data_IF_805045624099
#
_entry.id   IF_805045624099
#
_cell.length_a   1.000
_cell.length_b   1.000
_cell.length_c   1.000
_cell.angle_alpha   90.00
_cell.angle_beta   90.00
_cell.angle_gamma   90.00
#
_symmetry.space_group_name_H-M   'P 1'
#
loop_
_entity.id
_entity.type
_entity.pdbx_description
1 polymer ?
#
# COMPACT_ATOMS: atom_id res chain seq x y z
N UNK A 1 84.23 -18.32 14.41
CA UNK A 1 83.34 -18.56 15.49
C UNK A 1 82.84 -17.49 15.22
N UNK A 2 81.01 -17.65 14.72
CA UNK A 2 80.28 -16.71 13.78
C UNK A 2 79.72 -15.98 15.23
N UNK A 3 79.49 -14.78 15.08
CA UNK A 3 78.53 -13.37 15.94
C UNK A 3 77.32 -13.28 15.37
N UNK A 4 76.11 -13.48 16.41
CA UNK A 4 74.73 -13.09 16.41
C UNK A 4 74.73 -12.09 17.07
N UNK A 5 74.19 -11.23 16.00
CA UNK A 5 73.82 -9.56 16.26
C UNK A 5 72.04 -9.79 17.16
N UNK A 6 71.43 -9.31 18.19
CA UNK A 6 70.41 -8.84 18.19
C UNK A 6 69.76 -7.92 17.73
N UNK A 7 69.02 -8.06 17.08
CA UNK A 7 68.14 -6.40 16.54
C UNK A 7 66.14 -6.99 16.94
N UNK A 8 66.23 -5.72 17.37
CA UNK A 8 64.81 -5.28 18.34
C UNK A 8 64.09 -5.36 16.79
N UNK A 9 62.43 -5.88 17.11
CA UNK A 9 61.69 -5.93 15.97
C UNK A 9 60.13 -4.88 16.67
N UNK A 10 60.70 -4.01 15.99
CA UNK A 10 59.56 -2.72 16.21
C UNK A 10 58.15 -3.45 15.89
N UNK A 11 57.21 -4.09 16.38
CA UNK A 11 55.74 -3.95 15.91
C UNK A 11 55.14 -2.62 15.58
N UNK A 12 54.67 -2.41 14.64
CA UNK A 12 53.87 -1.27 13.90
C UNK A 12 52.76 -1.35 14.37
N UNK A 13 51.49 -1.41 15.32
CA UNK A 13 50.54 -1.63 14.79
C UNK A 13 49.75 -0.84 14.18
N UNK A 14 49.54 -0.60 12.48
CA UNK A 14 48.61 0.20 11.98
C UNK A 14 47.43 0.10 12.39
N UNK A 15 46.98 1.13 12.98
CA UNK A 15 45.18 0.90 13.28
C UNK A 15 44.84 1.55 12.45
N UNK A 16 44.08 0.49 11.06
CA UNK A 16 43.63 1.09 10.32
C UNK A 16 42.32 1.50 10.95
N UNK A 17 41.54 2.63 11.01
CA UNK A 17 40.61 3.54 11.00
C UNK A 17 39.99 3.24 10.35
N UNK A 18 38.52 2.70 10.31
CA UNK A 18 36.88 2.16 9.57
C UNK A 18 36.87 3.84 9.77
N UNK A 19 36.54 4.32 8.92
CA UNK A 19 36.06 5.53 8.95
C UNK A 19 34.36 5.62 8.76
N UNK A 20 33.90 5.78 10.21
CA UNK A 20 32.35 5.46 9.84
C UNK A 20 31.97 6.53 8.99
N UNK A 21 31.20 6.07 7.92
CA UNK A 21 30.88 6.70 6.62
C UNK A 21 30.19 8.14 7.86
N UNK A 22 30.12 9.46 7.68
CA UNK A 22 29.44 10.45 7.90
C UNK A 22 28.18 10.10 7.79
N UNK A 23 27.08 10.57 8.73
CA UNK A 23 25.56 10.11 8.50
C UNK A 23 25.25 11.49 7.52
N UNK A 24 24.55 10.94 6.15
CA UNK A 24 24.40 12.23 5.75
C UNK A 24 23.18 12.83 6.52
N UNK A 25 23.71 14.47 6.23
CA UNK A 25 22.78 15.03 7.28
C UNK A 25 21.79 14.92 6.44
N UNK A 26 20.37 14.47 7.44
CA UNK A 26 19.38 14.43 6.86
C UNK A 26 19.03 15.94 6.59
N UNK A 27 18.29 15.83 4.87
CA UNK A 27 17.84 17.17 4.55
C UNK A 27 16.77 17.56 5.74
N UNK A 28 16.63 18.71 5.25
CA UNK A 28 14.62 19.48 5.90
C UNK A 28 13.82 18.66 5.32
N UNK A 29 12.71 18.04 6.39
CA UNK A 29 11.67 17.84 5.86
C UNK A 29 11.06 18.98 4.84
N UNK A 30 10.58 18.42 3.39
CA UNK A 30 10.43 19.35 2.69
C UNK A 30 8.48 18.65 2.15
N UNK A 31 7.50 19.37 2.64
CA UNK A 31 6.44 19.31 2.16
C UNK A 31 6.36 19.34 1.09
N UNK A 32 5.27 18.08 0.59
CA UNK A 32 4.45 18.15 -0.43
C UNK A 32 3.34 18.65 -0.81
N UNK A 33 2.65 18.72 0.00
CA UNK A 33 1.39 19.66 -0.24
C UNK A 33 1.74 21.50 -0.35
N UNK A 34 1.49 22.34 -0.61
CA UNK A 34 1.20 23.91 -0.96
C UNK A 34 -0.09 23.94 -0.26
N UNK A 35 -0.81 23.69 0.33
CA UNK A 35 -1.71 24.14 0.90
C UNK A 35 -1.60 25.19 2.17
N UNK A 36 -0.66 25.98 2.15
CA UNK A 36 -0.74 26.84 3.45
C UNK A 36 -0.71 28.26 2.31
N UNK A 37 -1.69 29.27 2.51
CA UNK A 37 -1.81 30.57 2.08
C UNK A 37 -0.78 31.60 1.57
N UNK A 38 0.42 31.30 2.54
CA UNK A 38 1.93 31.57 2.65
C UNK A 38 2.77 31.08 1.02
N UNK A 39 2.32 29.89 1.04
CA UNK A 39 3.43 28.82 0.22
C UNK A 39 2.81 29.44 -1.68
N UNK A 40 3.02 28.61 -2.47
CA UNK A 40 2.48 28.61 -3.82
C UNK A 40 1.08 28.43 -3.93
N UNK A 41 0.67 27.73 -3.40
CA UNK A 41 -1.00 27.48 -3.67
C UNK A 41 -0.44 25.97 -4.71
N UNK A 42 -2.05 25.31 -5.10
CA UNK A 42 -1.90 24.40 -5.69
C UNK A 42 -2.01 24.90 -7.26
N UNK A 43 -1.31 24.66 -8.73
CA UNK A 43 -1.43 24.82 -9.31
C UNK A 43 -2.56 23.69 -9.98
N UNK A 44 -2.98 24.00 -11.31
CA UNK A 44 -3.44 23.16 -12.61
C UNK A 44 -2.39 22.20 -13.46
N UNK A 45 -2.23 21.00 -13.68
CA UNK A 45 -1.25 20.41 -14.29
C UNK A 45 -1.32 21.30 -16.11
N UNK A 46 -1.96 21.85 -16.07
CA UNK A 46 -2.37 22.47 -17.48
C UNK A 46 -1.92 23.66 -17.71
N UNK A 47 -1.76 24.86 -16.56
CA UNK A 47 -0.79 25.73 -15.86
C UNK A 47 0.53 25.24 -16.26
N UNK A 48 0.97 23.93 -15.15
CA UNK A 48 2.26 23.65 -14.79
C UNK A 48 2.70 23.38 -16.16
N UNK A 49 2.30 22.74 -17.20
CA UNK A 49 2.89 22.37 -18.88
C UNK A 49 2.97 23.59 -19.72
N UNK A 50 1.63 24.60 -19.72
CA UNK A 50 1.76 25.25 -20.88
C UNK A 50 2.39 26.58 -20.21
N UNK A 51 2.09 27.21 -19.21
CA UNK A 51 2.23 28.41 -18.22
C UNK A 51 1.09 29.21 -18.44
N UNK A 52 0.13 28.68 -19.15
CA UNK A 52 -1.41 29.29 -19.09
C UNK A 52 -1.89 29.34 -17.99
N UNK A 53 -2.55 30.36 -17.49
CA UNK A 53 -3.01 30.74 -16.20
C UNK A 53 -4.78 29.33 -15.91
N UNK A 54 -4.44 28.68 -15.63
CA UNK A 54 -6.10 27.71 -14.97
C UNK A 54 -5.74 27.82 -13.80
N UNK A 55 -7.11 28.23 -12.76
CA UNK A 55 -7.26 27.78 -11.82
C UNK A 55 -8.77 27.44 -11.60
N UNK A 56 -9.59 27.20 -10.49
CA UNK A 56 -10.88 27.02 -10.14
C UNK A 56 -11.28 26.82 -8.59
N UNK A 57 -12.08 26.60 -8.25
CA UNK A 57 -12.98 26.59 -6.83
C UNK A 57 -12.20 25.40 -5.74
N UNK A 58 -11.88 24.07 -6.60
CA UNK A 58 -11.11 23.16 -5.79
C UNK A 58 -9.45 23.69 -5.41
N UNK A 59 -8.97 23.84 -6.55
CA UNK A 59 -7.58 24.52 -6.82
C UNK A 59 -7.44 25.59 -5.75
N UNK A 60 -8.30 26.50 -5.59
CA UNK A 60 -8.75 27.43 -4.53
C UNK A 60 -8.63 27.15 -3.30
N UNK A 61 -9.54 26.14 -3.33
CA UNK A 61 -9.61 25.42 -1.77
C UNK A 61 -8.53 25.02 -1.42
N UNK A 62 -7.90 23.92 -2.53
CA UNK A 62 -6.69 23.21 -1.73
C UNK A 62 -5.75 24.10 -1.50
N UNK A 63 -5.58 25.10 -2.01
CA UNK A 63 -3.97 25.87 -1.64
C UNK A 63 -4.16 26.60 -0.01
N UNK A 64 -5.67 26.42 1.04
CA UNK A 64 -5.75 26.94 1.94
C UNK A 64 -5.98 25.72 2.77
N UNK A 65 -6.69 25.11 2.41
CA UNK A 65 -8.11 24.06 2.83
C UNK A 65 -6.53 23.21 4.04
N UNK A 66 -5.79 22.99 4.11
CA UNK A 66 -4.60 22.26 4.86
C UNK A 66 -5.53 20.44 5.09
N UNK A 67 -6.66 20.43 3.89
CA UNK A 67 -7.12 19.07 4.15
C UNK A 67 -5.90 17.76 4.68
N UNK A 68 -6.15 16.44 4.89
CA UNK A 68 -5.31 15.58 5.77
C UNK A 68 -5.04 15.01 4.23
N UNK A 69 -4.14 14.49 4.00
CA UNK A 69 -3.47 13.60 3.12
C UNK A 69 -2.99 12.47 3.54
N UNK A 70 -3.58 11.01 3.52
CA UNK A 70 -3.69 9.60 3.93
C UNK A 70 -2.70 8.62 3.04
N UNK A 71 -2.22 7.60 2.94
CA UNK A 71 -1.98 6.61 2.09
C UNK A 71 -0.65 7.01 0.68
N UNK A 72 0.42 7.63 1.13
CA UNK A 72 1.27 8.59 0.38
C UNK A 72 2.03 7.63 -0.86
N UNK A 73 1.88 7.87 -2.20
CA UNK A 73 2.57 7.09 -3.08
C UNK A 73 3.49 7.93 -3.17
N UNK A 74 4.96 7.33 -3.59
CA UNK A 74 5.73 8.49 -4.08
C UNK A 74 7.27 7.32 -5.42
N UNK A 75 7.72 8.14 -6.52
CA UNK A 75 8.20 7.99 -7.45
C UNK A 75 9.28 8.43 -7.92
N UNK A 76 10.60 8.20 -7.99
CA UNK A 76 11.53 8.89 -8.64
C UNK A 76 11.79 8.43 -9.91
N UNK A 77 11.72 9.91 -10.97
CA UNK A 77 12.36 9.74 -12.28
C UNK A 77 13.83 8.14 -12.79
N UNK A 78 13.48 7.40 -13.28
CA UNK A 78 14.87 6.50 -13.25
C UNK A 78 15.87 7.56 -14.80
N UNK A 79 14.96 8.13 -15.13
CA UNK A 79 16.07 9.07 -16.27
C UNK A 79 16.81 10.02 -15.44
N UNK A 80 16.18 10.92 -14.61
CA UNK A 80 16.64 12.04 -13.57
C UNK A 80 16.18 11.80 -12.22
N UNK A 81 16.92 11.53 -11.18
CA UNK A 81 16.58 11.82 -9.45
C UNK A 81 16.09 13.06 -9.52
N UNK A 82 16.54 14.23 -10.16
CA UNK A 82 15.82 15.29 -9.64
C UNK A 82 14.42 15.57 -9.78
N UNK A 83 13.49 14.53 -10.28
CA UNK A 83 12.81 14.60 -10.95
C UNK A 83 11.65 13.27 -10.40
N UNK A 84 11.07 14.21 -8.69
CA UNK A 84 10.03 13.33 -7.50
C UNK A 84 8.78 13.54 -7.87
N UNK A 85 8.01 12.38 -7.96
CA UNK A 85 6.50 12.84 -8.24
C UNK A 85 5.92 11.94 -6.69
N UNK A 86 4.92 12.59 -5.84
CA UNK A 86 4.43 12.38 -4.78
C UNK A 86 3.10 12.38 -5.41
N UNK A 87 2.34 11.39 -4.46
CA UNK A 87 0.60 11.40 -4.84
C UNK A 87 0.03 11.04 -3.00
N UNK A 88 -1.26 11.03 -2.79
CA UNK A 88 -1.98 11.11 -1.79
C UNK A 88 -3.21 10.97 -2.06
N UNK A 89 -3.95 10.80 -0.88
CA UNK A 89 -5.85 10.94 -0.86
C UNK A 89 -5.79 12.08 -0.27
N UNK A 90 -5.81 12.81 -1.31
CA UNK A 90 -6.02 14.38 -1.29
C UNK A 90 -7.48 15.01 -0.48
N UNK A 91 -7.53 15.57 0.40
CA UNK A 91 -9.07 15.51 1.38
C UNK A 91 -8.78 17.10 0.94
N UNK A 92 -8.87 18.02 0.54
CA UNK A 92 -8.47 19.14 0.01
C UNK A 92 -9.61 20.07 -0.69
N UNK A 93 -10.32 19.17 -1.23
CA UNK A 93 -11.37 19.97 -2.08
C UNK A 93 -12.68 19.24 -0.94
N UNK A 94 -12.59 18.61 0.03
CA UNK A 94 -13.64 17.74 1.23
C UNK A 94 -13.65 18.79 2.24
N UNK A 95 -12.43 18.99 2.84
CA UNK A 95 -12.40 19.65 4.86
C UNK A 95 -11.88 20.94 4.65
N UNK A 96 -12.48 21.80 5.22
CA UNK A 96 -11.60 23.15 5.97
C UNK A 96 -10.55 22.75 6.85
N UNK A 97 -9.67 23.34 6.79
CA UNK A 97 -8.01 23.75 7.86
C UNK A 97 -9.10 23.45 9.38
N UNK A 98 -9.97 23.69 9.87
CA UNK A 98 -10.89 23.90 11.02
C UNK A 98 -11.14 22.09 10.89
N UNK A 99 -11.21 21.27 10.07
CA UNK A 99 -11.77 20.15 10.17
C UNK A 99 -12.97 20.30 9.27
N UNK A 100 -13.99 21.54 9.24
CA UNK A 100 -15.44 21.60 8.68
C UNK A 100 -15.68 21.18 7.72
N UNK A 101 -17.08 20.70 7.36
CA UNK A 101 -17.08 19.95 5.82
C UNK A 101 -17.00 21.11 4.82
N UNK A 102 -16.17 20.87 4.01
CA UNK A 102 -16.49 22.14 3.09
C UNK A 102 -17.49 21.59 1.43
N UNK A 103 -17.25 20.62 0.86
CA UNK A 103 -18.03 20.05 -0.07
C UNK A 103 -18.14 20.10 -1.50
N UNK A 104 -16.91 20.75 -1.60
CA UNK A 104 -16.59 20.98 -2.97
C UNK A 104 -16.17 19.93 -4.06
N UNK A 105 -16.07 19.23 -3.56
CA UNK A 105 -15.77 18.14 -4.57
C UNK A 105 -15.87 17.04 -3.26
N UNK A 106 -15.16 15.85 -4.19
CA UNK A 106 -14.85 14.22 -3.27
C UNK A 106 -13.28 14.00 -3.25
N UNK A 107 -12.39 13.23 -2.30
CA UNK A 107 -11.38 13.03 -2.17
C UNK A 107 -10.55 12.52 -3.38
N UNK A 108 -9.58 13.06 -4.29
CA UNK A 108 -8.99 13.18 -5.48
C UNK A 108 -7.49 12.53 -4.88
N UNK A 109 -7.09 12.13 -6.21
CA UNK A 109 -5.46 12.33 -5.95
C UNK A 109 -4.46 13.42 -6.63
N UNK A 110 -3.91 13.63 -5.14
CA UNK A 110 -3.05 14.94 -5.73
C UNK A 110 -1.50 14.34 -6.59
N UNK A 111 -0.92 15.67 -7.01
CA UNK A 111 -0.09 15.12 -7.66
C UNK A 111 1.31 16.17 -7.81
N UNK A 112 1.89 15.93 -7.01
CA UNK A 112 3.25 16.73 -6.30
C UNK A 112 4.47 16.50 -6.84
N UNK A 113 5.02 17.67 -7.52
CA UNK A 113 6.10 17.59 -8.38
C UNK A 113 7.33 18.17 -8.25
N UNK A 114 8.47 17.31 -7.65
CA UNK A 114 9.51 18.42 -7.67
C UNK A 114 10.89 18.00 -8.83
N UNK A 115 11.61 19.26 -8.98
CA UNK A 115 12.33 19.27 -10.20
C UNK A 115 13.80 19.60 -9.86
N UNK A 116 14.00 19.20 -8.39
CA UNK A 116 15.36 19.69 -7.84
C UNK A 116 15.93 18.61 -6.48
N UNK A 117 15.40 17.53 -6.91
CA UNK A 117 15.97 16.56 -5.81
C UNK A 117 14.79 16.78 -4.62
N UNK A 118 13.84 16.84 -4.56
CA UNK A 118 12.70 17.36 -3.49
C UNK A 118 13.45 17.75 -2.74
N UNK A 119 14.17 19.26 -3.35
CA UNK A 119 13.82 20.37 -2.08
C UNK A 119 13.14 21.39 -2.32
N UNK A 120 12.17 20.94 -3.28
CA UNK A 120 10.66 21.84 -3.10
C UNK A 120 9.65 20.95 -3.91
N UNK A 121 8.61 20.89 -3.58
CA UNK A 121 7.25 20.49 -4.61
C UNK A 121 6.61 21.81 -5.27
N UNK A 122 6.07 21.79 -6.43
CA UNK A 122 4.78 22.15 -6.66
C UNK A 122 3.87 21.19 -7.15
N UNK A 123 2.62 21.54 -6.05
CA UNK A 123 1.43 20.63 -5.61
C UNK A 123 -0.29 21.13 -6.90
N UNK A 124 -0.46 20.08 -7.31
CA UNK A 124 -1.28 19.90 -8.04
C UNK A 124 -2.39 18.56 -7.73
N UNK A 125 -3.65 18.89 -8.98
CA UNK A 125 -4.15 17.38 -8.80
C UNK A 125 -4.10 16.40 -10.15
N UNK A 126 -4.18 15.25 -10.12
CA UNK A 126 -4.01 14.44 -10.97
C UNK A 126 -6.05 14.97 -11.88
N UNK A 127 -5.66 15.85 -13.02
CA UNK A 127 -6.62 16.08 -13.94
C UNK A 127 -8.14 15.00 -13.81
N UNK A 128 -8.67 15.72 -14.28
CA UNK A 128 -10.50 14.76 -13.69
C UNK A 128 -11.03 14.61 -12.51
N UNK A 129 -10.80 15.52 -11.25
CA UNK A 129 -12.03 15.70 -10.29
C UNK A 129 -12.93 16.25 -10.58
N UNK A 130 -13.73 16.07 -9.59
CA UNK A 130 -14.84 17.11 -9.77
C UNK A 130 -14.90 18.50 -9.61
N UNK A 131 -15.10 19.27 -10.42
CA UNK A 131 -15.10 20.35 -10.97
C UNK A 131 -13.92 20.96 -11.62
N UNK A 132 -13.59 19.91 -11.99
CA UNK A 132 -12.17 20.34 -13.14
C UNK A 132 -12.71 20.32 -14.47
N UNK A 133 -12.79 22.11 -14.84
CA UNK A 133 -12.97 22.24 -15.98
C UNK A 133 -11.50 22.94 -16.85
N UNK A 134 -10.43 22.14 -16.78
CA UNK A 134 -8.98 22.62 -17.12
C UNK A 134 -9.15 22.08 -18.65
N UNK A 135 -8.51 22.30 -19.66
CA UNK A 135 -8.43 21.92 -20.85
C UNK A 135 -7.77 20.11 -20.76
N UNK A 136 -7.18 20.09 -19.89
CA UNK A 136 -7.06 18.60 -20.03
C UNK A 136 -8.19 17.54 -18.87
N UNK A 137 -8.96 18.36 -18.66
CA UNK A 137 -10.31 17.63 -17.73
C UNK A 137 -10.78 16.35 -18.94
N UNK A 138 -11.08 16.97 -20.64
CA UNK A 138 -11.46 16.26 -21.22
C UNK A 138 -10.77 15.19 -21.73
N UNK A 139 -9.27 15.07 -21.26
CA UNK A 139 -8.75 13.41 -21.19
C UNK A 139 -8.95 12.90 -20.46
N UNK A 140 -9.44 12.69 -19.29
CA UNK A 140 -9.99 12.71 -18.07
C UNK A 140 -11.18 11.19 -18.48
N UNK A 141 -11.09 10.00 -18.72
CA UNK A 141 -11.70 9.37 -18.93
C UNK A 141 -12.08 8.06 -17.80
N UNK A 142 -12.51 8.87 -16.92
CA UNK A 142 -12.90 7.99 -15.27
C UNK A 142 -14.26 8.47 -15.17
N UNK A 143 -15.51 7.66 -14.46
CA UNK A 143 -16.66 7.36 -14.07
C UNK A 143 -17.15 7.67 -12.77
N UNK A 144 -15.86 7.75 -12.08
CA UNK A 144 -16.45 7.82 -10.54
C UNK A 144 -16.48 9.24 -10.09
N UNK A 145 -16.48 9.86 -8.85
CA UNK A 145 -16.18 11.39 -8.39
C UNK A 145 -15.41 11.10 -7.25
N UNK A 146 -14.57 10.25 -7.17
CA UNK A 146 -13.51 10.39 -6.02
C UNK A 146 -12.34 9.14 -6.60
N UNK A 147 -10.91 9.38 -6.23
CA UNK A 147 -9.96 8.49 -6.33
C UNK A 147 -9.30 8.34 -5.09
N UNK A 148 -8.72 7.27 -5.14
CA UNK A 148 -7.32 6.80 -3.66
C UNK A 148 -6.54 5.93 -3.46
N UNK A 149 -6.07 5.48 -2.70
CA UNK A 149 -4.78 4.49 -3.08
C UNK A 149 -3.75 4.41 -4.12
N UNK A 150 -3.40 5.90 -3.96
CA UNK A 150 -2.52 6.17 -5.64
C UNK A 150 -0.97 5.13 -5.83
N UNK A 151 -0.93 4.95 -6.48
CA UNK A 151 0.23 4.08 -7.24
C UNK A 151 1.18 4.76 -8.11
N UNK A 152 2.52 4.71 -7.87
CA UNK A 152 2.92 5.19 -9.03
C UNK A 152 4.54 4.63 -9.53
N UNK A 153 4.82 4.22 -10.72
CA UNK A 153 5.65 4.09 -11.40
C UNK A 153 5.80 4.47 -12.89
N UNK A 154 7.31 4.71 -13.24
CA UNK A 154 7.67 4.92 -14.38
C UNK A 154 8.46 3.96 -15.64
N UNK A 155 8.37 4.41 -16.53
CA UNK A 155 9.10 3.30 -17.85
C UNK A 155 10.35 4.30 -17.73
N UNK A 156 11.36 3.42 -18.38
CA UNK A 156 12.75 3.88 -19.30
C UNK A 156 12.30 5.13 -20.00
N UNK A 157 11.43 5.70 -20.34
CA UNK A 157 11.15 6.31 -21.47
C UNK A 157 10.92 7.85 -20.84
N UNK A 158 10.79 7.79 -19.80
CA UNK A 158 9.93 9.28 -18.91
C UNK A 158 8.28 9.85 -18.79
N UNK A 159 7.50 8.44 -19.29
CA UNK A 159 6.55 8.49 -18.79
C UNK A 159 6.09 7.85 -17.32
N UNK A 160 5.32 8.58 -16.55
CA UNK A 160 5.05 7.93 -15.41
C UNK A 160 3.21 7.96 -15.56
N UNK A 161 2.97 6.36 -14.59
CA UNK A 161 1.83 6.13 -14.71
C UNK A 161 1.40 6.10 -13.29
N UNK A 162 0.17 6.47 -13.04
CA UNK A 162 -0.53 6.94 -11.45
C UNK A 162 -1.76 5.95 -12.05
N UNK A 163 -2.02 4.76 -10.91
CA UNK A 163 -2.86 4.19 -10.47
C UNK A 163 -3.91 4.21 -9.62
N UNK A 164 -5.44 3.75 -9.43
CA UNK A 164 -5.74 4.60 -8.05
C UNK A 164 -7.13 3.52 -8.19
N UNK A 165 -7.69 3.10 -7.01
CA UNK A 165 -8.75 3.16 -6.64
C UNK A 165 -10.00 4.16 -6.80
N UNK A 166 -11.03 3.57 -7.35
CA UNK A 166 -12.57 4.86 -7.19
C UNK A 166 -13.48 4.35 -7.29
N UNK A 167 -14.55 4.94 -6.54
CA UNK A 167 -15.71 4.21 -6.46
C UNK A 167 -17.24 5.26 -5.90
N UNK A 168 -16.84 6.69 -5.98
CA UNK A 168 -18.15 7.23 -5.79
C UNK A 168 -18.39 7.76 -6.64
N UNK A 169 -20.07 7.47 -6.84
CA UNK A 169 -21.01 8.02 -7.71
C UNK A 169 -21.11 9.86 -7.96
N UNK A 170 -20.87 10.24 -9.22
CA UNK A 170 -20.62 11.42 -9.96
C UNK A 170 -21.98 12.09 -9.34
N UNK A 171 -23.11 11.37 -9.47
CA UNK A 171 -24.34 11.74 -9.23
C UNK A 171 -24.84 11.94 -7.81
N UNK A 172 -24.09 11.62 -6.91
CA UNK A 172 -23.86 11.94 -5.70
C UNK A 172 -25.28 10.75 -4.60
N UNK A 173 -25.12 9.48 -5.26
CA UNK A 173 -26.06 8.77 -4.96
C UNK A 173 -25.41 7.34 -3.97
N UNK A 174 -26.20 6.72 -2.87
CA UNK A 174 -25.58 6.18 -2.36
C UNK A 174 -25.23 4.60 -2.63
N UNK A 175 -24.28 4.93 -3.97
CA UNK A 175 -24.02 3.31 -5.14
C UNK A 175 -22.74 3.75 -4.63
N UNK A 176 -21.57 2.35 -4.45
CA UNK A 176 -20.29 2.68 -4.61
C UNK A 176 -20.23 1.67 -6.24
N UNK A 177 -19.07 2.40 -7.13
CA UNK A 177 -19.03 1.71 -8.22
C UNK A 177 -17.83 0.64 -8.22
N UNK A 178 -16.83 1.22 -7.21
CA UNK A 178 -15.83 0.25 -7.16
C UNK A 178 -14.63 0.11 -7.86
N UNK A 179 -14.21 0.92 -8.75
CA UNK A 179 -13.61 1.14 -10.22
C UNK A 179 -11.94 1.67 -9.55
N UNK A 180 -11.54 0.75 -10.94
CA UNK A 180 -10.02 1.37 -10.92
C UNK A 180 -9.64 1.82 -11.98
N UNK A 181 -8.49 2.93 -12.11
CA UNK A 181 -7.77 3.41 -13.17
C UNK A 181 -6.73 3.43 -13.30
N UNK A 182 -6.32 3.92 -14.48
CA UNK A 182 -4.93 4.29 -14.67
C UNK A 182 -4.84 6.03 -15.25
N UNK A 183 -3.82 6.45 -14.84
CA UNK A 183 -3.32 7.57 -15.69
C UNK A 183 -1.74 7.82 -16.36
N UNK A 184 -1.78 8.51 -17.26
CA UNK A 184 -0.26 8.66 -17.82
C UNK A 184 0.07 9.95 -18.26
N UNK A 185 0.84 10.05 -17.71
CA UNK A 185 1.85 11.01 -17.65
C UNK A 185 3.09 11.36 -18.70
N UNK A 186 3.89 12.52 -19.75
CA UNK A 186 4.56 12.26 -20.68
C UNK A 186 5.61 13.33 -20.55
N UNK A 187 6.63 13.66 -21.27
CA UNK A 187 7.37 15.05 -20.94
C UNK A 187 6.66 15.46 -22.42
N UNK A 188 6.27 16.83 -21.71
CA UNK A 188 5.79 17.79 -22.59
C UNK A 188 6.09 17.88 -23.96
N UNK A 189 8.19 17.57 -23.84
CA UNK A 189 8.70 18.21 -25.25
C UNK A 189 9.40 16.41 -25.89
N UNK A 190 8.71 16.11 -25.53
CA UNK A 190 8.27 14.29 -26.38
C UNK A 190 9.43 13.64 -26.04
N UNK A 191 9.42 12.23 -26.11
CA UNK A 191 10.59 11.45 -25.28
C UNK A 191 12.03 11.48 -24.94
N UNK A 192 12.30 12.12 -26.26
CA UNK A 192 13.24 13.05 -26.10
C UNK A 192 14.36 13.89 -25.77
N UNK A 193 13.26 14.80 -24.98
CA UNK A 193 12.74 15.97 -24.40
C UNK A 193 13.96 16.14 -23.34
N UNK A 194 14.36 17.18 -22.89
CA UNK A 194 15.25 17.16 -21.58
C UNK A 194 14.23 16.80 -20.68
N UNK A 195 14.80 15.85 -19.41
CA UNK A 195 14.44 14.72 -18.58
C UNK A 195 13.40 15.55 -17.78
N UNK A 196 14.16 16.66 -17.42
CA UNK A 196 13.32 18.00 -15.97
C UNK A 196 11.72 18.15 -16.37
N UNK A 197 11.39 17.58 -17.66
CA UNK A 197 10.33 17.50 -18.41
C UNK A 197 9.40 16.09 -18.17
N UNK A 198 9.82 15.31 -17.33
CA UNK A 198 9.32 13.60 -17.63
C UNK A 198 8.22 13.69 -16.55
N UNK A 199 7.15 13.00 -17.12
CA UNK A 199 5.78 12.85 -16.95
C UNK A 199 5.19 14.11 -15.93
N UNK A 200 5.66 15.29 -17.04
CA UNK A 200 5.17 16.79 -16.46
C UNK A 200 3.99 16.93 -16.85
N UNK A 201 3.32 16.23 -18.03
CA UNK A 201 2.13 16.75 -18.98
C UNK A 201 1.32 15.61 -18.60
N UNK A 202 0.16 15.88 -18.31
CA UNK A 202 -0.83 14.51 -18.34
C UNK A 202 -1.40 14.44 -19.41
N UNK A 203 -1.74 13.16 -20.49
CA UNK A 203 -1.69 12.90 -21.40
C UNK A 203 -3.50 12.35 -21.30
N UNK A 204 -3.81 11.25 -20.47
CA UNK A 204 -5.06 10.69 -20.19
C UNK A 204 -5.13 9.68 -18.93
N UNK A 205 -6.46 9.55 -18.52
CA UNK A 205 -6.86 8.61 -17.60
C UNK A 205 -7.85 7.70 -18.07
N UNK A 206 -7.89 6.40 -17.49
CA UNK A 206 -8.83 5.37 -18.04
C UNK A 206 -9.54 4.36 -17.35
N UNK A 207 -10.58 3.81 -17.11
CA UNK A 207 -11.12 2.59 -16.54
C UNK A 207 -10.18 1.80 -16.77
N UNK A 208 -9.81 0.69 -16.04
CA UNK A 208 -9.07 -0.32 -16.23
C UNK A 208 -9.93 -1.45 -15.63
N UNK A 209 -10.98 -1.14 -15.04
CA UNK A 209 -11.67 -2.57 -14.50
C UNK A 209 -13.16 -1.67 -13.21
N UNK A 210 -14.03 -2.35 -13.86
CA UNK A 210 -15.63 -1.39 -13.28
C UNK A 210 -15.76 -2.45 -12.14
N UNK A 211 -15.99 -1.96 -11.40
CA UNK A 211 -16.94 -2.23 -9.99
C UNK A 211 -18.55 -2.91 -10.45
N UNK A 212 -19.54 -3.11 -9.37
CA UNK A 212 -20.69 -3.24 -9.74
C UNK A 212 -21.84 -2.36 -9.14
N UNK A 213 -21.40 -1.19 -9.13
CA UNK A 213 -22.54 0.19 -8.67
C UNK A 213 -23.17 -0.80 -7.43
N UNK A 214 -23.19 -1.25 -6.68
CA UNK A 214 -24.01 -1.41 -5.85
C UNK A 214 -23.60 -1.18 -3.99
N UNK A 215 -24.75 0.08 -2.80
CA UNK A 215 -24.98 0.12 -2.26
C UNK A 215 -23.80 -0.66 -0.85
N UNK A 216 -23.18 -0.05 -0.15
CA UNK A 216 -22.90 -0.91 1.13
C UNK A 216 -22.14 -2.04 0.83
N UNK A 217 -21.21 -1.47 -0.32
CA UNK A 217 -20.04 -2.73 -0.68
C UNK A 217 -20.59 -3.70 -0.95
N UNK A 218 -21.94 -4.27 -1.17
CA UNK A 218 -22.53 -5.56 -1.62
C UNK A 218 -22.12 -5.87 -3.30
N UNK A 219 -21.41 -5.07 -4.16
CA UNK A 219 -20.99 -5.76 -5.61
C UNK A 219 -19.15 -6.43 -5.24
N UNK A 220 -18.83 -5.52 -6.99
CA UNK A 220 -17.79 -5.85 -6.85
C UNK A 220 -16.74 -4.26 -6.22
N UNK A 221 -16.31 -4.31 -5.53
CA UNK A 221 -15.25 -3.39 -4.78
C UNK A 221 -13.79 -3.65 -5.52
N UNK A 222 -12.83 -2.92 -6.44
CA UNK A 222 -11.73 -3.08 -6.28
C UNK A 222 -10.69 -2.09 -5.62
N UNK A 223 -9.55 -2.14 -4.54
CA UNK A 223 -8.95 -1.21 -4.25
C UNK A 223 -7.68 -2.38 -3.40
N UNK A 224 -6.28 -1.90 -2.91
CA UNK A 224 -5.10 -2.22 -2.67
C UNK A 224 -4.29 -2.43 -3.82
N UNK A 225 -4.38 -1.59 -4.74
CA UNK A 225 -3.78 -1.02 -5.99
C UNK A 225 -1.98 -1.15 -5.75
N UNK A 226 -1.34 -2.13 -7.15
CA UNK A 226 -0.03 -2.00 -7.31
C UNK A 226 0.53 -1.86 -9.00
N UNK A 227 1.21 -1.03 -9.04
CA UNK A 227 1.11 -0.41 -10.97
C UNK A 227 3.00 -0.74 -10.42
N UNK A 228 3.65 -1.14 -11.76
CA UNK A 228 4.69 -1.65 -12.26
C UNK A 228 5.28 -1.52 -13.43
N UNK A 229 6.53 -1.00 -14.10
CA UNK A 229 6.73 -0.52 -15.73
C UNK A 229 7.86 -1.50 -15.55
N UNK A 230 8.27 -2.18 -16.93
CA UNK A 230 8.65 -3.31 -17.20
C UNK A 230 10.07 -2.24 -17.71
N UNK A 231 11.36 -2.02 -17.50
CA UNK A 231 12.34 -0.62 -17.46
C UNK A 231 13.61 -1.57 -17.95
N UNK A 232 13.50 -3.24 -18.03
CA UNK A 232 14.63 -4.07 -18.50
C UNK A 232 15.32 -3.93 -19.96
N UNK A 233 14.33 -2.97 -20.85
CA UNK A 233 15.05 -3.12 -22.38
C UNK A 233 15.12 -4.40 -22.95
N UNK A 234 14.22 -4.98 -22.70
CA UNK A 234 13.98 -6.47 -23.15
C UNK A 234 12.72 -6.27 -24.32
N UNK A 235 12.49 -7.41 -24.71
CA UNK A 235 10.86 -7.30 -25.40
C UNK A 235 9.72 -6.93 -24.44
N UNK A 236 9.57 -7.30 -23.16
CA UNK A 236 8.67 -6.30 -22.31
C UNK A 236 9.04 -4.72 -22.23
N UNK A 237 9.71 -4.31 -22.47
CA UNK A 237 10.15 -2.66 -21.82
C UNK A 237 9.25 -1.97 -21.98
N UNK A 238 8.98 -0.96 -21.24
CA UNK A 238 7.73 -0.47 -21.23
C UNK A 238 6.48 -0.65 -20.65
N UNK A 239 6.05 -2.14 -20.86
CA UNK A 239 5.16 -2.61 -20.85
C UNK A 239 4.33 -2.10 -19.11
N UNK A 240 2.96 -1.47 -19.14
CA UNK A 240 2.70 -1.75 -17.55
C UNK A 240 1.67 -2.51 -16.98
N UNK A 241 1.94 -2.64 -15.76
CA UNK A 241 1.16 -3.52 -14.97
C UNK A 241 0.65 -3.41 -13.85
N UNK A 242 -0.90 -3.90 -13.72
CA UNK A 242 -1.77 -2.74 -12.91
C UNK A 242 -1.89 -4.26 -11.72
N UNK A 243 -2.22 -4.45 -10.84
CA UNK A 243 -3.31 -5.47 -9.66
C UNK A 243 -3.58 -4.65 -9.14
N UNK A 244 -4.95 -5.25 -8.42
CA UNK A 244 -5.68 -4.73 -7.43
C UNK A 244 -6.07 -6.36 -6.34
N UNK A 245 -6.51 -5.92 -5.41
CA UNK A 245 -7.66 -7.02 -4.42
C UNK A 245 -9.11 -6.60 -5.04
N UNK A 246 -9.74 -7.45 -5.63
CA UNK A 246 -11.32 -7.38 -5.66
C UNK A 246 -11.96 -7.88 -4.50
N UNK A 247 -12.85 -6.94 -3.60
CA UNK A 247 -13.80 -7.20 -2.72
C UNK A 247 -15.16 -7.69 -3.46
N UNK A 248 -15.48 -9.15 -2.99
CA UNK A 248 -17.10 -9.41 -4.01
C UNK A 248 -18.21 -9.56 -2.28
N UNK A 249 -19.00 -8.35 -2.32
CA UNK A 249 -20.30 -8.77 -1.55
C UNK A 249 -21.26 -10.03 -1.95
N UNK A 250 -22.21 -9.41 -1.14
CA UNK A 250 -23.21 -10.17 -1.17
C UNK A 250 -23.55 -11.73 -1.85
N UNK A 251 -22.55 -12.24 -1.31
CA UNK A 251 -22.54 -14.19 -1.76
C UNK A 251 -23.01 -14.76 -1.25
N UNK A 252 -24.05 -15.98 -1.00
CA UNK A 252 -24.31 -16.54 0.09
C UNK A 252 -23.03 -17.67 0.78
N UNK A 253 -21.97 -17.49 0.67
CA UNK A 253 -20.37 -17.43 1.31
C UNK A 253 -19.96 -16.51 2.16
N UNK A 254 -20.57 -15.45 2.13
CA UNK A 254 -19.99 -13.90 3.17
C UNK A 254 -19.01 -13.34 1.80
N UNK A 255 -18.55 -12.43 2.24
CA UNK A 255 -17.33 -11.21 1.43
C UNK A 255 -16.27 -12.24 1.06
N UNK A 256 -15.58 -12.29 -0.02
CA UNK A 256 -14.60 -12.70 -0.25
C UNK A 256 -13.05 -11.58 -1.10
N UNK A 257 -11.99 -12.26 -1.19
CA UNK A 257 -10.91 -10.75 -1.58
C UNK A 257 -10.70 -11.96 -2.85
N UNK A 258 -9.94 -11.04 -4.01
CA UNK A 258 -9.00 -12.17 -4.79
C UNK A 258 -8.36 -11.21 -5.68
N UNK A 259 -7.42 -11.26 -6.01
CA UNK A 259 -6.04 -10.76 -6.94
C UNK A 259 -6.30 -10.90 -8.51
N UNK A 260 -6.86 -9.44 -8.83
CA UNK A 260 -6.81 -9.11 -10.46
C UNK A 260 -5.34 -8.72 -11.12
N UNK A 261 -5.33 -8.28 -12.17
CA UNK A 261 -3.98 -8.65 -12.95
C UNK A 261 -4.47 -8.08 -14.48
N UNK A 262 -4.16 -6.31 -15.02
CA UNK A 262 -4.17 -6.22 -16.33
C UNK A 262 -2.76 -5.66 -17.02
N UNK A 263 -2.34 -6.01 -17.81
CA UNK A 263 -1.31 -5.42 -18.48
C UNK A 263 -1.68 -4.40 -19.65
N UNK A 264 -0.36 -3.65 -20.31
CA UNK A 264 -0.72 -2.37 -21.55
C UNK A 264 0.79 -2.96 -22.12
N UNK A 265 0.69 -3.15 -22.88
CA UNK A 265 2.18 -3.19 -24.13
C UNK A 265 1.91 -2.33 -25.63
N UNK A 266 0.98 -0.70 -24.99
CA UNK A 266 1.05 0.54 -25.55
C UNK A 266 1.04 1.48 -24.30
N UNK A 267 2.03 1.39 -23.91
CA UNK A 267 2.23 2.82 -22.73
C UNK A 267 0.89 3.13 -21.90
N UNK A 268 -0.11 2.46 -21.69
CA UNK A 268 -1.21 2.79 -20.79
C UNK A 268 -2.14 3.54 -21.54
N UNK A 269 -1.84 2.91 -22.85
CA UNK A 269 -2.89 3.14 -23.86
C UNK A 269 -4.62 2.91 -23.91
N UNK A 270 -4.40 1.39 -24.19
CA UNK A 270 -5.23 0.32 -23.53
C UNK A 270 -4.55 -0.87 -22.96
N UNK A 271 -5.60 -1.57 -21.92
CA UNK A 271 -5.34 -2.77 -21.41
C UNK A 271 -5.76 -4.14 -21.40
N UNK A 272 -5.41 -5.30 -20.82
CA UNK A 272 -6.34 -6.19 -21.57
C UNK A 272 -6.74 -6.54 -20.24
N UNK A 273 -8.44 -7.12 -20.92
CA UNK A 273 -9.15 -7.44 -19.58
C UNK A 273 -8.97 -8.28 -18.87
N UNK A 274 -9.52 -7.75 -17.45
CA UNK A 274 -8.77 -8.30 -16.20
C UNK A 274 -8.56 -9.79 -15.55
N UNK A 275 -7.45 -10.13 -15.42
CA UNK A 275 -7.20 -11.87 -14.82
C UNK A 275 -7.17 -12.21 -13.69
N UNK A 276 -8.29 -13.14 -12.98
CA UNK A 276 -7.68 -13.57 -12.06
C UNK A 276 -6.62 -14.00 -11.30
N UNK A 277 -6.06 -13.74 -10.58
CA UNK A 277 -4.82 -14.26 -10.22
C UNK A 277 -4.62 -15.62 -8.89
N UNK A 278 -5.36 -15.07 -8.05
CA UNK A 278 -5.73 -15.96 -6.95
C UNK A 278 -6.19 -17.69 -7.68
N UNK A 279 -6.46 -17.95 -8.43
CA UNK A 279 -7.08 -18.82 -8.82
C UNK A 279 -7.55 -20.25 -7.36
N UNK A 280 -7.16 -21.14 -7.24
CA UNK A 280 -7.77 -21.57 -5.68
C UNK A 280 -7.17 -20.68 -4.53
N UNK A 281 -6.93 -20.14 -4.15
CA UNK A 281 -6.86 -19.02 -3.07
C UNK A 281 -7.59 -18.33 -2.95
N UNK A 282 -7.95 -18.11 -1.61
CA UNK A 282 -9.20 -16.90 -1.36
C UNK A 282 -8.33 -16.17 -0.39
N UNK A 283 -9.46 -15.24 0.03
CA UNK A 283 -9.10 -14.20 1.10
C UNK A 283 -7.80 -14.01 1.04
N UNK A 284 -7.33 -12.88 0.14
CA UNK A 284 -6.16 -12.77 -0.77
C UNK A 284 -6.43 -11.03 -0.63
N UNK A 285 -4.96 -10.60 -0.39
CA UNK A 285 -5.05 -8.73 -0.63
C UNK A 285 -3.67 -8.27 -0.90
N UNK A 286 -3.46 -7.04 -0.80
CA UNK A 286 -2.13 -6.09 -1.12
C UNK A 286 -1.36 -6.75 -1.96
N UNK A 287 -1.85 -7.31 -3.17
CA UNK A 287 -0.54 -7.38 -4.49
C UNK A 287 0.36 -6.47 -4.51
N UNK A 288 1.65 -6.66 -4.63
CA UNK A 288 2.69 -6.08 -4.97
C UNK A 288 3.07 -6.48 -6.03
N UNK A 289 3.88 -5.95 -7.23
CA UNK A 289 4.15 -6.54 -8.58
C UNK A 289 5.72 -6.12 -8.37
N UNK A 290 6.62 -7.07 -9.15
CA UNK A 290 8.22 -7.25 -9.21
C UNK A 290 8.38 -7.46 -10.83
N UNK A 291 9.26 -7.04 -11.53
CA UNK A 291 10.09 -7.25 -12.32
C UNK A 291 11.02 -7.21 -12.66
N UNK A 292 11.56 -8.71 -12.89
CA UNK A 292 13.36 -8.91 -12.83
C UNK A 292 13.83 -8.58 -13.87
N UNK A 293 15.81 -8.66 -14.30
CA UNK A 293 16.17 -8.16 -15.39
C UNK A 293 15.83 -8.79 -16.11
N UNK A 294 15.75 -10.11 -15.99
CA UNK A 294 15.03 -11.15 -17.29
C UNK A 294 13.94 -10.65 -17.60
N UNK A 295 12.52 -9.39 -17.16
CA UNK A 295 11.81 -8.68 -17.89
C UNK A 295 10.56 -10.03 -17.25
N UNK A 296 10.50 -10.81 -16.18
CA UNK A 296 9.40 -11.70 -15.58
C UNK A 296 8.79 -11.21 -15.11
N UNK A 297 7.29 -10.97 -14.70
CA UNK A 297 6.45 -10.64 -13.93
C UNK A 297 6.33 -11.59 -12.86
N UNK A 298 6.48 -10.92 -11.89
CA UNK A 298 5.96 -11.41 -10.12
C UNK A 298 5.21 -10.98 -9.30
N UNK A 299 4.02 -11.40 -9.10
CA UNK A 299 2.81 -10.52 -7.81
C UNK A 299 2.80 -11.16 -6.87
N UNK A 300 3.04 -10.85 -5.98
CA UNK A 300 3.27 -10.99 -4.62
C UNK A 300 1.77 -10.51 -3.99
N UNK A 301 1.18 -11.35 -2.94
CA UNK A 301 -0.13 -10.94 -1.93
C UNK A 301 -0.03 -12.10 -0.66
N UNK A 302 -0.58 -11.48 0.26
CA UNK A 302 -0.78 -11.55 1.47
C UNK A 302 -1.89 -12.32 1.64
N UNK A 303 -2.24 -13.95 1.91
CA UNK A 303 -3.01 -14.87 2.29
C UNK A 303 -3.73 -14.70 3.66
N UNK A 304 -4.98 -14.46 4.05
CA UNK A 304 -5.49 -14.32 5.40
C UNK A 304 -5.60 -15.85 5.73
N UNK A 305 -5.84 -16.21 6.83
CA UNK A 305 -6.28 -17.36 7.09
C UNK A 305 -7.75 -17.25 6.85
N UNK A 306 -7.65 -18.66 6.15
CA UNK A 306 -9.43 -18.55 5.38
C UNK A 306 -9.82 -19.58 6.10
N UNK A 307 -11.60 -19.34 6.59
CA UNK A 307 -12.62 -20.08 7.37
C UNK A 307 -13.26 -21.08 6.54
N UNK A 308 -13.17 -20.45 5.03
CA UNK A 308 -13.67 -21.21 4.00
C UNK A 308 -13.08 -22.46 3.15
N UNK A 309 -11.66 -21.87 2.97
CA UNK A 309 -11.09 -23.03 2.57
C UNK A 309 -10.09 -23.81 3.27
N UNK A 310 -10.20 -23.86 4.56
CA UNK A 310 -9.70 -24.95 5.69
C UNK A 310 -7.93 -24.26 6.05
N UNK A 311 -7.90 -23.15 5.63
CA UNK A 311 -6.06 -22.74 5.68
C UNK A 311 -6.09 -22.67 7.02
N UNK A 312 -5.90 -22.31 8.41
CA UNK A 312 -5.69 -22.10 9.37
C UNK A 312 -4.66 -20.79 9.69
N UNK A 313 -3.70 -20.38 8.97
CA UNK A 313 -2.85 -19.66 8.64
C UNK A 313 -2.52 -18.48 7.29
N UNK A 314 -1.93 -17.39 8.04
CA UNK A 314 -1.89 -16.22 7.22
C UNK A 314 -0.28 -16.96 6.40
N UNK A 315 -0.36 -16.57 5.06
CA UNK A 315 0.83 -16.99 3.97
C UNK A 315 0.81 -15.67 3.15
N UNK A 316 2.71 -15.71 2.70
CA UNK A 316 3.01 -14.98 1.24
C UNK A 316 2.95 -15.95 0.22
N UNK A 317 2.37 -15.35 -0.82
CA UNK A 317 2.57 -15.92 -1.76
C UNK A 317 2.33 -15.33 -3.00
N UNK A 318 3.13 -15.86 -4.23
CA UNK A 318 2.95 -15.42 -5.75
C UNK A 318 2.13 -15.96 -6.87
N UNK A 319 2.15 -15.46 -7.78
CA UNK A 319 2.74 -16.04 -9.20
C UNK A 319 3.18 -15.41 -10.14
N UNK A 320 3.86 -15.91 -10.94
CA UNK A 320 5.02 -15.61 -11.85
C UNK A 320 4.77 -15.55 -13.80
N UNK A 321 4.95 -14.85 -13.97
CA UNK A 321 5.04 -14.30 -15.48
C UNK A 321 6.02 -14.84 -16.38
N UNK A 322 6.47 -15.12 -17.40
CA UNK A 322 7.69 -15.39 -18.01
C UNK A 322 7.53 -14.79 -19.30
N UNK A 323 6.12 -14.46 -19.52
CA UNK A 323 5.66 -14.05 -21.23
C UNK A 323 5.18 -12.55 -20.91
N UNK A 324 5.89 -11.49 -20.53
CA UNK A 324 5.23 -10.03 -20.51
C UNK A 324 3.76 -9.81 -19.65
N UNK A 325 3.58 -10.24 -18.81
CA UNK A 325 2.33 -10.83 -18.07
C UNK A 325 1.22 -11.35 -19.14
N UNK A 326 1.36 -11.97 -19.52
CA UNK A 326 0.30 -12.76 -20.97
C UNK A 326 -0.20 -13.57 -20.00
N UNK A 327 0.62 -14.43 -19.43
CA UNK A 327 -0.31 -15.45 -18.12
C UNK A 327 0.28 -15.64 -17.32
N UNK A 328 0.40 -16.72 -16.61
CA UNK A 328 0.98 -16.13 -14.98
C UNK A 328 0.48 -18.67 -14.45
N UNK A 329 1.24 -18.56 -13.72
CA UNK A 329 1.63 -19.87 -13.12
C UNK A 329 0.73 -19.73 -11.90
N UNK A 330 0.30 -20.80 -11.43
CA UNK A 330 -0.18 -21.38 -10.68
C UNK A 330 0.01 -20.63 -8.99
N UNK A 331 -0.85 -20.24 -7.87
CA UNK A 331 0.10 -19.48 -6.82
C UNK A 331 1.25 -20.37 -6.27
N UNK A 332 2.46 -19.93 -5.41
CA UNK A 332 3.04 -20.39 -4.79
C UNK A 332 3.34 -19.85 -3.45
N UNK A 333 3.22 -20.94 -3.11
CA UNK A 333 3.41 -20.22 -0.89
C UNK A 333 4.67 -19.94 -0.86
N UNK A 334 5.36 -19.19 -0.40
CA UNK A 334 6.92 -18.72 -0.07
C UNK A 334 6.38 -19.33 1.48
N UNK A 335 6.14 -18.64 2.38
CA UNK A 335 6.04 -18.81 4.09
C UNK A 335 4.40 -18.29 4.64
N UNK A 336 4.63 -19.57 5.39
CA UNK A 336 3.39 -18.99 6.54
C UNK A 336 3.93 -17.98 7.50
N UNK A 337 2.92 -17.34 8.66
CA UNK A 337 3.29 -16.21 9.11
C UNK A 337 2.34 -16.13 10.11
N UNK A 338 2.44 -15.92 11.69
CA UNK A 338 1.79 -15.06 12.31
C UNK A 338 1.79 -13.92 12.00
N UNK A 339 0.31 -13.12 11.90
CA UNK A 339 0.46 -11.56 11.51
C UNK A 339 0.43 -10.60 12.69
N UNK A 340 1.05 -9.26 12.11
CA UNK A 340 1.02 -7.76 13.78
C UNK A 340 -0.34 -7.90 12.81
N UNK A 341 -1.42 -7.61 13.20
CA UNK A 341 -2.55 -6.74 13.24
C UNK A 341 -3.24 -6.11 14.67
N UNK A 342 -2.41 -4.95 14.65
CA UNK A 342 -3.21 -3.87 15.61
C UNK A 342 -4.79 -3.41 15.63
N UNK A 343 -5.17 -4.21 16.92
CA UNK A 343 -6.32 -3.79 17.16
C UNK A 343 -6.49 -2.88 18.71
N UNK A 344 -7.86 -1.97 19.03
CA UNK A 344 -7.93 -1.73 19.91
C UNK A 344 -9.68 -1.58 20.57
N UNK A 345 -9.69 -0.82 21.23
CA UNK A 345 -11.65 -0.87 21.64
C UNK A 345 -11.63 0.47 21.47
N UNK A 346 -12.61 0.48 20.98
CA UNK A 346 -13.05 2.13 21.06
C UNK A 346 -13.65 2.50 22.09
N UNK A 347 -14.00 3.85 22.89
CA UNK A 347 -14.77 4.44 23.69
C UNK A 347 -16.13 4.44 23.96
N UNK A 348 -16.81 3.74 22.51
CA UNK A 348 -17.96 3.18 22.33
C UNK A 348 -18.21 1.71 22.57
N UNK A 349 -16.92 0.90 22.74
CA UNK A 349 -16.99 -0.28 22.92
C UNK A 349 -17.09 -1.29 21.89
N UNK A 350 -16.88 -0.53 20.87
CA UNK A 350 -16.31 -0.97 19.42
C UNK A 350 -15.18 -1.64 19.29
N UNK A 351 -14.47 -3.21 18.65
CA UNK A 351 -13.70 -3.54 18.46
C UNK A 351 -12.94 -3.36 17.18
N UNK A 352 -12.62 -2.06 16.72
CA UNK A 352 -12.12 -1.80 15.68
C UNK A 352 -10.63 -1.11 15.66
N UNK A 353 -9.84 -1.44 14.36
CA UNK A 353 -8.47 -0.70 14.44
C UNK A 353 -8.18 1.19 14.10
N UNK A 354 -9.95 1.41 14.08
CA UNK A 354 -10.25 2.77 13.45
C UNK A 354 -10.72 3.73 14.38
N UNK A 355 -10.36 3.36 15.78
CA UNK A 355 -10.23 4.01 17.15
C UNK A 355 -9.46 5.50 17.25
N UNK A 356 -9.45 6.19 17.72
CA UNK A 356 -7.88 7.76 17.12
C UNK A 356 -8.31 8.17 19.20
N UNK A 357 -8.46 9.65 18.10
CA UNK A 357 -9.18 10.85 19.31
C UNK A 357 -10.56 11.53 19.06
N UNK A 358 -10.32 12.40 20.15
CA UNK A 358 -12.15 12.96 20.16
C UNK A 358 -12.94 12.12 20.57
N UNK A 359 -14.12 12.27 19.54
CA UNK A 359 -15.71 11.21 19.69
C UNK A 359 -15.26 9.74 19.41
N UNK A 360 -14.10 9.86 18.31
CA UNK A 360 -13.54 7.78 18.08
C UNK A 360 -12.67 7.59 18.94
N UNK A 361 -12.28 8.00 20.30
CA UNK A 361 -11.21 8.04 20.94
C UNK A 361 -10.70 6.48 21.55
N UNK A 362 -9.59 5.90 21.25
CA UNK A 362 -9.48 4.20 22.06
C UNK A 362 -9.36 4.06 23.64
N UNK A 363 -9.96 3.07 23.71
CA UNK A 363 -9.61 3.21 25.23
C UNK A 363 -8.33 3.08 26.19
N UNK A 364 -7.62 2.40 24.98
CA UNK A 364 -5.90 2.64 25.50
C UNK A 364 -5.43 3.91 25.64
N UNK A 365 -6.15 4.87 25.04
CA UNK A 365 -5.95 6.32 24.96
C UNK A 365 -4.50 6.77 24.00
N UNK A 366 -4.35 5.74 23.03
CA UNK A 366 -3.56 6.13 22.09
C UNK A 366 -3.85 6.50 20.13
N UNK A 367 -3.21 6.96 20.07
CA UNK A 367 -3.87 8.04 18.44
C UNK A 367 -3.09 7.60 17.36
N UNK A 368 -1.81 6.40 17.45
CA UNK A 368 -1.07 6.47 16.46
C UNK A 368 -2.25 5.50 15.10
N UNK A 369 -1.29 5.23 14.12
CA UNK A 369 -1.39 4.49 12.73
C UNK A 369 -1.37 3.06 13.39
N UNK A 370 -2.26 2.34 13.04
CA UNK A 370 -2.55 1.01 12.90
C UNK A 370 -2.46 0.42 11.41
N UNK A 371 -1.44 0.13 11.39
CA UNK A 371 -1.15 -0.78 10.24
C UNK A 371 -1.09 -2.41 10.22
N UNK A 372 -1.57 -3.20 9.38
CA UNK A 372 -1.50 -4.35 9.88
C UNK A 372 -0.15 -5.28 8.94
N UNK A 373 0.01 -6.20 9.31
CA UNK A 373 1.15 -6.98 8.22
C UNK A 373 0.92 -7.01 7.13
N UNK A 374 1.52 -6.12 5.98
CA UNK A 374 1.73 -5.58 4.37
C UNK A 374 3.42 -6.71 4.42
N UNK A 375 2.52 -6.96 3.21
CA UNK A 375 4.30 -7.53 1.81
C UNK A 375 4.35 -6.14 1.22
N UNK A 376 5.85 -6.14 1.18
CA UNK A 376 6.27 -4.75 0.17
C UNK A 376 7.27 -5.94 -0.77
N UNK A 377 7.34 -5.92 -2.42
CA UNK A 377 8.10 -6.66 -3.13
C UNK A 377 8.56 -5.68 -4.21
N UNK A 378 10.15 -6.07 -4.34
CA UNK A 378 11.02 -5.53 -5.64
C UNK A 378 11.63 -6.29 -5.93
N UNK A 379 12.17 -6.27 -7.12
CA UNK A 379 13.13 -6.72 -8.10
C UNK A 379 14.62 -5.65 -8.69
N UNK A 380 15.52 -6.10 -9.14
CA UNK A 380 16.23 -5.25 -9.65
C UNK A 380 16.48 -5.49 -11.15
N UNK A 381 15.67 -4.56 -11.94
CA UNK A 381 15.42 -5.06 -13.27
C UNK A 381 16.68 -4.68 -13.83
N UNK A 382 17.57 -4.06 -13.71
CA UNK A 382 19.24 -4.04 -14.39
C UNK A 382 19.86 -5.78 -14.04
N UNK A 383 19.44 -6.29 -12.76
CA UNK A 383 20.53 -7.66 -12.76
C UNK A 383 19.49 -8.53 -13.22
N UNK A 384 20.60 -8.10 -14.81
CA UNK A 384 20.22 -9.36 -15.71
C UNK A 384 20.64 -10.60 -15.38
N UNK A 385 21.43 -10.90 -14.61
CA UNK A 385 22.18 -12.35 -13.80
C UNK A 385 21.53 -13.45 -13.11
N UNK A 386 20.33 -12.82 -12.21
CA UNK A 386 19.55 -13.18 -11.36
C UNK A 386 18.41 -12.98 -10.92
N UNK A 387 17.08 -13.78 -11.19
CA UNK A 387 15.76 -13.64 -11.27
C UNK A 387 15.64 -13.58 -9.71
N UNK A 388 15.67 -12.71 -9.20
CA UNK A 388 15.52 -12.41 -7.62
C UNK A 388 14.32 -11.30 -7.44
N UNK A 389 13.67 -11.58 -6.44
CA UNK A 389 12.47 -10.83 -5.64
C UNK A 389 12.78 -10.66 -3.88
N UNK A 390 13.00 -9.49 -3.73
CA UNK A 390 13.27 -9.15 -2.03
C UNK A 390 11.87 -8.77 -1.62
N UNK A 391 11.14 -9.81 -0.96
CA UNK A 391 10.50 -9.36 -0.13
C UNK A 391 10.61 -8.99 0.96
N UNK A 392 9.67 -7.93 1.89
CA UNK A 392 9.23 -7.54 3.18
C UNK A 392 8.23 -7.38 3.88
N UNK A 393 7.95 -8.00 4.67
CA UNK A 393 7.01 -8.19 5.52
C UNK A 393 7.64 -8.00 7.52
N UNK A 394 6.46 -7.90 8.13
CA UNK A 394 6.34 -7.26 9.13
C UNK A 394 5.83 -8.19 10.25
N UNK A 395 6.30 -9.31 10.48
CA UNK A 395 5.01 -10.56 10.72
C UNK A 395 5.67 -10.72 12.61
N UNK A 396 4.65 -11.39 13.39
CA UNK A 396 4.67 -11.39 14.78
C UNK A 396 5.88 -12.78 14.81
N UNK A 397 6.61 -12.89 15.91
CA UNK A 397 7.00 -13.89 16.04
C UNK A 397 6.42 -14.62 17.02
N UNK A 398 6.38 -16.62 16.89
CA UNK A 398 5.34 -17.03 17.93
C UNK A 398 6.05 -17.55 18.87
N UNK A 399 5.24 -17.30 20.33
CA UNK A 399 5.47 -17.55 21.48
C UNK A 399 6.14 -16.00 22.10
N UNK A 400 6.67 -15.21 21.49
CA UNK A 400 6.91 -13.48 22.36
C UNK A 400 5.82 -12.51 22.50
N UNK A 401 4.87 -12.97 22.62
CA UNK A 401 3.45 -12.56 23.15
C UNK A 401 3.63 -11.64 24.97
N UNK A 402 3.33 -10.02 25.11
CA UNK A 402 3.15 -10.24 26.31
C UNK A 402 2.21 -9.10 26.66
N UNK A 403 1.76 -9.33 27.89
CA UNK A 403 0.37 -8.72 28.17
C UNK A 403 0.54 -7.14 27.91
N UNK A 404 -0.33 -6.31 27.04
CA UNK A 404 -0.25 -5.19 27.21
C UNK A 404 -0.68 -3.92 27.78
N UNK A 405 -1.04 -4.47 29.01
CA UNK A 405 -1.49 -3.53 29.82
C UNK A 405 -2.78 -2.78 29.51
N UNK A 406 -3.25 -2.77 28.10
CA UNK A 406 -4.52 -1.94 28.02
C UNK A 406 -5.41 -2.85 26.67
N UNK A 407 -6.19 -1.77 26.12
CA UNK A 407 -6.92 -2.32 25.09
C UNK A 407 -6.65 -2.97 23.87
N UNK A 408 -5.49 -2.34 23.69
CA UNK A 408 -4.81 -2.26 22.41
C UNK A 408 -3.87 -3.63 22.49
N UNK A 409 -3.53 -4.47 21.09
CA UNK A 409 -2.76 -5.49 20.88
C UNK A 409 -2.87 -5.89 20.01
N UNK A 410 -1.71 -6.52 19.34
CA UNK A 410 -1.31 -6.78 17.82
C UNK A 410 -1.42 -8.03 17.28
N UNK A 411 -1.91 -8.67 18.35
CA UNK A 411 -2.19 -10.42 17.52
C UNK A 411 -3.51 -10.96 18.78
N UNK A 412 -4.25 -11.33 17.77
CA UNK A 412 -5.36 -12.23 18.49
C UNK A 412 -5.07 -13.84 19.00
N UNK A 413 -5.20 -13.94 20.01
CA UNK A 413 -4.86 -15.62 20.66
C UNK A 413 -6.42 -16.02 20.84
N UNK A 414 -6.76 -16.91 20.13
CA UNK A 414 -7.90 -17.43 19.96
C UNK A 414 -8.91 -17.61 21.08
N UNK A 415 -8.25 -17.27 22.42
CA UNK A 415 -8.17 -17.51 23.49
C UNK A 415 -9.14 -15.94 24.76
N UNK A 416 -9.41 -15.03 23.86
CA UNK A 416 -9.34 -13.88 25.00
C UNK A 416 -11.04 -13.65 25.17
N UNK A 417 -11.41 -12.91 26.11
CA UNK A 417 -12.30 -12.24 26.22
C UNK A 417 -11.91 -10.90 26.48
N UNK A 418 -12.55 -9.74 25.88
CA UNK A 418 -12.30 -8.50 25.24
C UNK A 418 -11.56 -7.82 26.63
N UNK A 419 -10.93 -7.97 27.62
CA UNK A 419 -10.03 -7.15 29.02
C UNK A 419 -8.74 -7.11 28.80
N UNK A 420 -8.08 -7.78 28.40
CA UNK A 420 -6.92 -8.06 28.02
C UNK A 420 -6.25 -8.07 26.91
N UNK A 421 -5.89 -7.38 26.18
CA UNK A 421 -4.63 -7.69 24.92
C UNK A 421 -3.18 -7.61 24.85
N UNK A 422 -2.29 -8.45 23.96
CA UNK A 422 -1.04 -8.65 24.06
C UNK A 422 -0.39 -7.75 23.39
N UNK A 423 0.71 -7.01 23.46
CA UNK A 423 1.75 -6.26 22.50
C UNK A 423 2.98 -7.49 22.38
N UNK A 424 4.05 -6.78 21.15
CA UNK A 424 4.98 -7.60 21.64
C UNK A 424 5.86 -6.70 21.36
N UNK A 425 7.47 -6.76 21.57
CA UNK A 425 8.33 -5.73 21.81
C UNK A 425 9.36 -6.95 20.80
N UNK A 426 9.61 -5.75 19.24
CA UNK A 426 11.03 -6.20 18.44
C UNK A 426 10.09 -6.70 17.28
N UNK A 427 9.73 -5.56 16.16
CA UNK A 427 9.11 -6.10 14.84
C UNK A 427 10.72 -6.73 14.11
N UNK A 428 10.66 -7.81 13.17
CA UNK A 428 11.31 -8.63 12.57
C UNK A 428 10.84 -8.40 11.10
N UNK A 429 11.69 -7.17 10.44
CA UNK A 429 11.63 -7.39 8.92
C UNK A 429 11.78 -8.65 8.38
N UNK A 430 11.18 -10.07 7.78
CA UNK A 430 11.50 -10.37 7.05
C UNK A 430 12.13 -10.33 5.88
N UNK A 431 13.54 -10.32 5.32
CA UNK A 431 13.59 -10.42 3.98
C UNK A 431 13.56 -11.81 3.67
N UNK A 432 12.86 -12.24 2.89
CA UNK A 432 13.17 -13.36 1.82
C UNK A 432 13.59 -12.97 0.43
N UNK A 433 14.60 -13.69 0.38
CA UNK A 433 14.98 -13.59 -1.37
C UNK A 433 14.43 -15.25 -1.83
N UNK A 434 13.34 -14.79 -2.39
CA UNK A 434 12.72 -15.73 -3.33
C UNK A 434 13.30 -16.23 -4.59
N UNK A 435 14.06 -17.29 -4.46
CA UNK A 435 14.87 -17.65 -5.72
C UNK A 435 13.59 -18.68 -6.36
N UNK A 436 13.33 -18.51 -7.77
CA UNK A 436 12.84 -19.72 -8.79
C UNK A 436 13.57 -21.14 -8.59
N UNK A 437 13.75 -21.72 -7.52
CA UNK A 437 14.48 -23.02 -7.59
C UNK A 437 14.16 -24.27 -6.59
N UNK A 438 12.77 -24.86 -7.75
CA UNK A 438 11.77 -25.49 -6.83
C UNK A 438 12.73 -26.75 -5.60
N UNK A 439 12.22 -26.26 -4.29
CA UNK A 439 11.79 -27.09 -3.40
C UNK A 439 12.95 -26.60 -2.29
N UNK A 440 12.53 -26.14 -1.31
CA UNK A 440 12.61 -26.33 0.28
C UNK A 440 12.51 -25.84 1.46
N UNK A 441 11.04 -26.39 1.42
CA UNK A 441 10.75 -25.83 2.95
C UNK A 441 11.31 -25.64 4.20
N UNK A 442 11.82 -24.58 5.04
CA UNK A 442 12.10 -24.34 6.18
C UNK A 442 11.36 -24.80 7.48
N UNK A 443 11.32 -25.79 8.43
CA UNK A 443 10.18 -25.71 9.19
C UNK A 443 10.63 -25.13 10.97
N UNK A 444 9.41 -24.97 11.15
CA UNK A 444 9.17 -23.78 12.33
C UNK A 444 9.59 -24.66 13.48
N UNK A 445 10.03 -24.39 15.06
CA UNK A 445 10.57 -25.06 15.70
C UNK A 445 9.32 -24.72 16.96
N UNK A 446 9.02 -25.55 17.33
CA UNK A 446 7.44 -26.05 18.63
C UNK A 446 8.56 -24.39 19.53
N UNK A 447 7.67 -23.98 20.07
CA UNK A 447 7.99 -23.00 21.82
C UNK A 447 6.88 -22.59 22.67
N UNK A 448 6.76 -22.80 23.73
CA UNK A 448 6.05 -23.42 25.05
C UNK A 448 4.79 -22.05 25.28
N UNK A 449 3.89 -22.60 25.56
CA UNK A 449 2.19 -22.21 25.51
C UNK A 449 2.49 -21.34 27.49
N UNK A 450 1.87 -20.40 27.32
CA UNK A 450 1.25 -19.73 28.60
C UNK A 450 -0.08 -20.36 29.39
N UNK A 451 0.49 -20.85 30.32
CA UNK A 451 0.00 -22.21 30.95
C UNK A 451 -1.04 -21.22 31.79
N UNK A 452 -2.84 -21.86 31.92
CA UNK A 452 -3.84 -21.64 32.50
C UNK A 452 -3.72 -21.70 34.05
N UNK A 453 -4.11 -20.07 34.39
CA UNK A 453 -4.52 -20.25 35.78
C UNK A 453 -6.36 -20.38 36.10
N UNK A 454 -6.46 -22.06 36.05
CA UNK A 454 -8.12 -22.00 36.43
C UNK A 454 -8.16 -21.88 37.89
N UNK A 455 -8.23 -20.75 38.69
CA UNK A 455 -9.11 -20.36 39.86
C UNK A 455 -10.30 -19.92 40.07
N UNK A 456 -11.58 -20.39 39.43
CA UNK A 456 -12.95 -19.71 39.31
C UNK A 456 -13.51 -20.56 40.70
N UNK A 457 -13.43 -19.57 41.54
CA UNK A 457 -14.87 -20.20 43.04
C UNK A 457 -15.72 -20.50 42.55
N UNK A 458 -16.28 -21.46 42.36
CA UNK A 458 -17.46 -21.45 42.11
C UNK A 458 -18.33 -21.35 43.64
N UNK A 459 -19.34 -19.93 43.73
CA UNK A 459 -20.40 -20.35 44.64
C UNK A 459 -21.83 -20.85 43.94
N UNK A 460 -22.48 -21.57 44.44
CA UNK A 460 -23.02 -22.61 44.28
C UNK A 460 -24.51 -21.40 44.41
N UNK A 461 -25.55 -21.78 43.30
CA UNK A 461 -27.16 -21.08 43.43
C UNK A 461 -28.05 -21.92 44.90
N UNK A 462 -29.19 -21.60 45.59
CA UNK A 462 -29.69 -22.54 46.50
C UNK A 462 -30.93 -23.08 46.03
N UNK A 463 -30.62 -24.10 46.56
CA UNK A 463 -31.79 -25.47 46.10
C UNK A 463 -33.14 -24.71 45.93
N UNK A 464 -33.99 -24.86 45.51
CA UNK A 464 -35.86 -24.65 45.44
C UNK A 464 -35.94 -25.93 45.28
N UNK A 465 -37.17 -26.54 46.30
CA UNK A 465 -37.50 -28.13 46.54
C UNK A 465 -38.73 -27.84 45.22
N UNK A 466 -38.87 -28.63 44.39
CA UNK A 466 -40.13 -28.60 44.00
C UNK A 466 -40.93 -30.18 44.70
N UNK A 467 -41.93 -30.04 45.04
CA UNK A 467 -42.45 -30.88 45.81
C UNK A 467 -43.59 -31.61 44.24
N UNK A 468 -43.85 -32.62 44.23
CA UNK A 468 -44.75 -33.24 43.31
C UNK A 468 -46.00 -33.58 43.98
N UNK A 469 -47.17 -33.67 43.62
CA UNK A 469 -48.04 -34.60 44.35
C UNK A 469 -48.70 -35.70 42.84
N UNK A 470 -48.75 -37.08 43.51
CA UNK A 470 -49.59 -37.97 42.83
C UNK A 470 -50.83 -38.27 43.51
N UNK A 471 -52.06 -38.54 43.18
CA UNK A 471 -53.10 -38.54 42.33
C UNK A 471 -54.45 -38.77 43.27
N UNK A 472 -55.60 -38.30 42.97
CA UNK A 472 -56.61 -38.69 42.90
C UNK A 472 -57.83 -37.80 42.39
#
# INVERSE_FOLDING_TARGET
>A
MFVRRFAPVVVVVVATMMGVPAAQATGANVRLTNDDPSLSGYTSDYTLVTGTPYTDAVLSACSQSRGRQNEPAVAVDPRNPDVIVGSSNDYCPVLNADGSFLGLGDIWLGYYRSEDGGQSFTSSLVPGYQGDQSPYAARANVRTADSGDPVLAWDSHGRLFAGSESSTDPAGTAKTFGDVWVATYQNPNGENGPSGGDGKEFVRSLDVARGSAAPNLLGKFHDKTSIEVDRTGGACDGNVYFAWARFTGGSSSGSNSSVYFVRSTDHGRTFSSPMKLSQTVHDIQFPDISVTGDGHVYVTYRQFADVHGSSMTDAIAYNASTDCGATFSAPHVVQTFEPYDPTDIGVDGSVFGDCGDGASGCASGYTFMRGGTQIRATADQQDATNDYVYLVYDPSIPGTEVPSGTTYGSVTSEDLPATEACTRSGGIAGTIRATARAGRSATAPTGARCRRSTRSRRADPPRRSRGRPRPD
#
